data_IF_067638873115
#
_entry.id   IF_067638873115
#
_cell.length_a   1.000
_cell.length_b   1.000
_cell.length_c   1.000
_cell.angle_alpha   90.00
_cell.angle_beta   90.00
_cell.angle_gamma   90.00
#
_symmetry.space_group_name_H-M   'P 1'
#
loop_
_entity.id
_entity.type
_entity.pdbx_description
1 polymer ?
#
# COMPACT_ATOMS: atom_id res chain seq x y z
N UNK A 1 -8.15 -12.25 17.91
CA UNK A 1 -8.64 -12.16 16.91
C UNK A 1 -8.01 -12.47 15.42
N UNK A 2 -7.66 -12.75 14.77
CA UNK A 2 -6.79 -12.87 13.80
C UNK A 2 -7.07 -11.84 12.57
N UNK A 3 -6.94 -10.64 12.27
CA UNK A 3 -7.15 -9.72 11.68
C UNK A 3 -7.34 -10.21 9.94
N UNK A 4 -8.97 -10.48 9.78
CA UNK A 4 -9.13 -10.92 8.36
C UNK A 4 -8.19 -10.56 7.58
N UNK A 5 -7.19 -10.83 6.35
CA UNK A 5 -6.88 -10.39 5.34
C UNK A 5 -7.38 -9.86 3.94
N UNK A 6 -7.90 -8.61 4.61
CA UNK A 6 -8.45 -7.80 2.49
C UNK A 6 -7.62 -7.59 2.26
N UNK A 7 -7.72 -8.44 1.08
CA UNK A 7 -6.60 -7.48 -0.09
C UNK A 7 -7.15 -6.85 -1.34
N UNK A 8 -6.62 -5.76 -1.74
CA UNK A 8 -7.18 -4.98 -2.47
C UNK A 8 -6.06 -4.82 -3.90
N UNK A 9 -6.96 -4.32 -5.05
CA UNK A 9 -6.21 -4.13 -6.29
C UNK A 9 -4.77 -2.87 -6.18
N UNK A 10 -3.95 -2.57 -6.86
CA UNK A 10 -3.00 -1.24 -6.72
C UNK A 10 -4.17 0.10 -7.18
N UNK A 11 -5.43 -0.51 -8.38
CA UNK A 11 -6.57 0.68 -8.47
C UNK A 11 -7.04 1.25 -7.11
N UNK A 12 -7.43 0.03 -6.61
CA UNK A 12 -8.42 0.71 -5.13
C UNK A 12 -7.43 1.24 -4.13
N UNK A 13 -6.18 0.70 -3.98
CA UNK A 13 -5.48 0.49 -3.31
C UNK A 13 -4.90 2.78 -3.14
N UNK A 14 -4.66 2.98 -4.58
CA UNK A 14 -4.76 4.37 -5.52
C UNK A 14 -5.90 5.64 -4.83
N UNK A 15 -6.83 4.92 -5.28
CA UNK A 15 -8.66 5.77 -4.94
C UNK A 15 -8.54 6.17 -3.44
N UNK A 16 -8.41 5.39 -2.74
CA UNK A 16 -8.68 5.05 -1.15
C UNK A 16 -7.50 6.34 -0.54
N UNK A 17 -6.50 6.08 -1.07
CA UNK A 17 -5.11 6.90 -0.47
C UNK A 17 -4.96 8.31 -1.09
N UNK A 18 -5.61 8.08 -2.28
CA UNK A 18 -5.63 9.42 -3.31
C UNK A 18 -4.09 9.79 -3.85
N UNK A 19 -3.20 8.66 -4.29
CA UNK A 19 -1.83 8.00 -4.24
C UNK A 19 -1.98 7.66 -5.21
N UNK A 20 -1.04 8.14 -6.75
CA UNK A 20 -1.27 7.33 -7.73
C UNK A 20 -0.46 5.90 -7.45
N UNK A 21 -1.20 4.89 -8.41
CA UNK A 21 -0.49 3.50 -8.93
C UNK A 21 0.77 3.86 -9.36
N UNK A 22 1.17 4.69 -9.88
CA UNK A 22 2.77 4.97 -10.39
C UNK A 22 3.57 4.96 -8.85
N UNK A 23 3.05 5.70 -8.44
CA UNK A 23 3.96 5.85 -7.20
C UNK A 23 3.82 4.64 -5.95
N UNK A 24 3.02 3.70 -5.97
CA UNK A 24 2.33 2.69 -5.38
C UNK A 24 3.50 1.52 -5.87
N UNK A 25 3.38 1.44 -7.15
CA UNK A 25 4.67 0.52 -8.37
C UNK A 25 5.91 0.77 -7.73
N UNK A 26 6.45 1.87 -7.75
CA UNK A 26 7.67 2.73 -7.08
C UNK A 26 8.29 1.84 -5.51
N UNK A 27 7.09 2.27 -4.42
CA UNK A 27 7.21 2.09 -3.71
C UNK A 27 7.47 0.10 -3.33
N UNK A 28 6.86 -0.52 -4.30
CA UNK A 28 7.19 -1.40 -4.13
C UNK A 28 8.20 -2.06 -5.29
N UNK A 29 8.63 -1.44 -5.82
CA UNK A 29 10.14 -1.97 -6.89
C UNK A 29 11.06 -1.38 -5.90
N UNK A 30 11.07 -0.48 -4.65
CA UNK A 30 11.98 -0.20 -4.12
C UNK A 30 12.12 -1.19 -2.75
N UNK A 31 10.95 -2.06 -2.75
CA UNK A 31 11.21 -2.34 -1.25
C UNK A 31 10.22 -1.98 -0.08
N UNK A 32 9.81 -1.43 -0.39
CA UNK A 32 9.16 -0.28 0.60
C UNK A 32 7.56 -0.92 1.11
N UNK A 33 6.66 -1.47 -0.45
CA UNK A 33 5.59 -1.62 0.08
C UNK A 33 5.04 -3.16 -0.33
N UNK A 34 4.98 -3.86 0.36
CA UNK A 34 4.91 -5.51 0.08
C UNK A 34 3.85 -5.62 -0.73
N UNK A 35 3.90 -6.44 -2.31
CA UNK A 35 2.73 -6.88 -2.99
C UNK A 35 2.81 -8.58 -2.94
N UNK A 36 1.34 -8.96 -3.58
CA UNK A 36 0.62 -10.01 -3.00
C UNK A 36 0.70 -10.49 -4.47
N UNK A 37 1.74 -11.61 -5.46
CA UNK A 37 0.90 -12.50 -6.33
C UNK A 37 -0.41 -13.04 -6.07
N UNK A 38 -1.29 -12.82 -7.14
CA UNK A 38 -2.54 -13.47 -7.23
C UNK A 38 -2.34 -14.71 -8.38
N UNK A 39 -1.62 -15.68 -8.78
CA UNK A 39 -1.43 -16.51 -10.19
C UNK A 39 -0.58 -15.51 -10.92
N UNK A 40 -0.09 -15.62 -12.41
CA UNK A 40 0.59 -15.10 -13.05
C UNK A 40 1.46 -13.47 -13.24
N UNK A 41 -0.47 -12.98 -12.97
CA UNK A 41 -0.28 -11.60 -13.30
C UNK A 41 -1.42 -10.59 -12.58
N UNK A 42 -1.66 -10.91 -11.66
CA UNK A 42 -2.52 -10.47 -10.76
C UNK A 42 -1.69 -10.11 -9.50
N UNK A 43 -1.46 -8.71 -9.11
CA UNK A 43 -1.17 -8.36 -7.82
C UNK A 43 -2.67 -7.62 -6.90
N UNK A 44 -1.87 -7.84 -5.41
CA UNK A 44 -2.66 -7.47 -4.32
C UNK A 44 -1.83 -6.54 -3.07
N UNK A 45 -2.14 -5.84 -2.71
CA UNK A 45 -1.85 -5.12 -1.55
C UNK A 45 -2.72 -5.58 -0.37
N UNK A 46 -1.79 -5.84 0.69
CA UNK A 46 -2.30 -5.30 1.98
C UNK A 46 -3.13 -4.07 2.36
N UNK A 47 -4.29 -3.71 2.53
CA UNK A 47 -4.23 -2.10 3.33
C UNK A 47 -3.85 -1.46 3.96
N UNK A 48 -3.13 -2.71 5.23
CA UNK A 48 -2.73 -1.89 6.25
C UNK A 48 -1.32 -2.07 6.00
N UNK A 49 -0.34 -2.69 4.99
CA UNK A 49 0.66 -2.40 4.86
C UNK A 49 1.36 -0.95 3.93
N UNK A 50 0.08 -0.67 3.14
CA UNK A 50 -0.51 0.54 2.37
C UNK A 50 -0.21 2.03 3.58
N UNK A 51 -0.99 2.05 4.20
CA UNK A 51 -1.56 2.63 5.41
C UNK A 51 -0.26 3.28 6.37
N UNK A 52 0.58 1.86 6.29
CA UNK A 52 1.75 1.96 7.18
C UNK A 52 2.99 2.89 6.65
N UNK A 53 2.55 3.49 5.08
CA UNK A 53 3.64 4.23 4.27
C UNK A 53 3.31 5.95 4.70
N UNK A 54 2.04 5.77 5.08
CA UNK A 54 1.83 7.78 5.56
C UNK A 54 2.06 7.37 6.93
N UNK A 55 3.16 8.36 6.86
CA UNK A 55 4.18 8.87 8.70
C UNK A 55 3.19 10.05 8.43
N UNK A 56 3.15 10.53 9.95
CA UNK A 56 2.98 11.94 10.27
C UNK A 56 3.91 13.07 9.61
N UNK A 57 4.02 14.13 9.25
CA UNK A 57 4.42 15.19 8.99
C UNK A 57 4.86 15.85 10.11
N UNK A 58 6.58 15.90 11.04
CA UNK A 58 7.10 16.46 12.30
C UNK A 58 6.05 17.55 12.11
N UNK A 59 5.47 18.17 13.63
CA UNK A 59 5.65 19.80 13.79
C UNK A 59 6.49 20.44 13.86
N UNK A 60 6.86 21.81 14.32
CA UNK A 60 7.96 22.19 14.33
C UNK A 60 7.72 22.74 16.14
N UNK A 61 7.22 22.10 16.28
CA UNK A 61 7.17 22.29 17.57
C UNK A 61 7.58 21.17 18.97
N UNK A 62 8.52 20.39 19.43
CA UNK A 62 8.82 19.57 20.71
C UNK A 62 10.08 20.54 21.02
#
# INVERSE_FOLDING_TARGET
MTPQRTYESLAQAAERTDVSVKTLRRRISAGQLRAYRYGPRILRLDPNDVDKLMRPVPNARS
#
